data_IF_023981154713
#
_entry.id   IF_023981154713
#
_cell.length_a   1.000
_cell.length_b   1.000
_cell.length_c   1.000
_cell.angle_alpha   90.00
_cell.angle_beta   90.00
_cell.angle_gamma   90.00
#
_symmetry.space_group_name_H-M   'P 1'
#
loop_
_entity.id
_entity.type
_entity.pdbx_description
1 polymer ?
#
# COMPACT_ATOMS: atom_id res chain seq x y z
N UNK A 1 -28.75 34.90 5.90
CA UNK A 1 -29.17 35.17 4.12
C UNK A 1 -28.66 35.38 3.50
N UNK A 2 -28.79 34.87 2.37
CA UNK A 2 -28.05 35.45 0.97
C UNK A 2 -28.59 36.62 0.50
N UNK A 3 -27.74 37.56 -0.25
CA UNK A 3 -27.88 38.92 -0.48
C UNK A 3 -28.39 38.06 -2.03
N UNK A 4 -29.38 39.60 -2.42
CA UNK A 4 -29.77 39.32 -4.34
C UNK A 4 -28.95 38.79 -5.09
N UNK A 5 -27.51 39.55 -5.17
CA UNK A 5 -26.30 39.63 -5.62
C UNK A 5 -25.67 38.10 -5.79
N UNK A 6 -25.42 37.73 -4.01
CA UNK A 6 -24.93 36.82 -3.88
C UNK A 6 -25.62 35.48 -4.37
N UNK A 7 -26.95 35.46 -4.70
CA UNK A 7 -27.95 34.16 -5.20
C UNK A 7 -27.85 34.30 -6.06
N UNK A 8 -27.17 35.15 -6.98
CA UNK A 8 -27.26 34.88 -8.71
C UNK A 8 -25.50 33.81 -8.85
N UNK A 9 -24.55 34.68 -7.78
CA UNK A 9 -22.87 33.84 -7.86
C UNK A 9 -23.12 32.62 -6.96
N UNK A 10 -23.73 32.40 -6.51
CA UNK A 10 -23.58 30.96 -5.94
C UNK A 10 -24.51 30.20 -6.88
N UNK A 11 -25.82 30.60 -7.48
CA UNK A 11 -26.18 29.61 -8.18
C UNK A 11 -25.30 29.11 -9.57
N UNK A 12 -24.58 30.38 -10.04
CA UNK A 12 -24.09 29.92 -10.99
C UNK A 12 -22.83 29.04 -10.50
N UNK A 13 -22.36 29.44 -9.71
CA UNK A 13 -20.92 28.53 -9.10
C UNK A 13 -21.30 27.27 -8.40
N UNK A 14 -22.73 26.92 -7.96
CA UNK A 14 -23.19 25.70 -8.08
C UNK A 14 -23.32 24.90 -9.18
N UNK A 15 -23.91 25.16 -10.20
CA UNK A 15 -23.97 25.10 -11.70
C UNK A 15 -22.67 24.77 -12.68
N UNK A 16 -21.37 25.50 -12.35
CA UNK A 16 -20.19 25.45 -13.02
C UNK A 16 -19.81 23.81 -11.67
N UNK A 17 -19.72 24.07 -10.77
CA UNK A 17 -19.26 22.96 -10.32
C UNK A 17 -19.78 21.46 -10.12
N UNK A 18 -20.99 21.29 -10.48
CA UNK A 18 -22.08 20.27 -10.91
C UNK A 18 -21.61 20.23 -12.35
N UNK A 19 -21.20 21.00 -13.03
CA UNK A 19 -20.85 20.68 -14.57
C UNK A 19 -19.11 19.54 -14.47
N UNK A 20 -18.45 20.35 -13.97
CA UNK A 20 -17.30 19.83 -13.47
C UNK A 20 -17.09 18.63 -12.96
N UNK A 21 -18.09 18.29 -12.05
CA UNK A 21 -18.21 17.04 -11.12
C UNK A 21 -18.57 15.82 -12.23
N UNK A 22 -19.33 16.06 -13.21
CA UNK A 22 -19.70 15.54 -14.24
C UNK A 22 -19.07 14.95 -15.68
N UNK A 23 -18.05 15.79 -16.20
CA UNK A 23 -17.07 15.82 -16.77
C UNK A 23 -15.98 15.22 -16.47
N UNK A 24 -15.48 14.81 -14.98
CA UNK A 24 -14.60 14.37 -13.86
C UNK A 24 -14.57 13.07 -13.65
N UNK A 25 -16.23 12.84 -13.58
CA UNK A 25 -16.27 11.32 -12.73
C UNK A 25 -16.11 10.19 -13.89
N UNK A 26 -15.32 9.29 -13.98
CA UNK A 26 -15.45 8.03 -14.40
C UNK A 26 -16.33 7.42 -13.48
N UNK A 27 -17.35 6.21 -14.06
CA UNK A 27 -18.67 6.24 -13.65
C UNK A 27 -17.97 5.14 -12.43
N UNK A 28 -18.03 5.82 -11.07
CA UNK A 28 -18.28 5.12 -10.07
C UNK A 28 -19.41 4.04 -9.39
N UNK A 29 -18.85 3.07 -9.78
CA UNK A 29 -20.56 1.84 -9.96
C UNK A 29 -21.69 2.51 -9.43
N UNK A 30 -22.55 1.41 -9.62
CA UNK A 30 -23.97 1.88 -9.29
C UNK A 30 -24.26 2.15 -8.02
N UNK A 31 -25.06 3.05 -8.02
CA UNK A 31 -25.16 3.87 -6.63
C UNK A 31 -25.97 3.00 -5.68
N UNK A 32 -25.92 2.49 -4.44
CA UNK A 32 -26.68 2.08 -3.41
C UNK A 32 -27.75 3.37 -3.10
N UNK A 33 -29.11 2.30 -3.37
CA UNK A 33 -30.78 3.71 -2.65
C UNK A 33 -30.32 3.75 -1.15
N UNK A 34 -29.48 3.86 -0.62
CA UNK A 34 -29.49 3.88 1.00
C UNK A 34 -30.07 5.71 1.10
N UNK A 35 -30.96 5.90 0.55
CA UNK A 35 -31.26 7.41 0.54
C UNK A 35 -32.82 7.91 0.06
N UNK A 36 -33.54 7.89 0.76
CA UNK A 36 -34.64 7.95 -0.19
C UNK A 36 -35.12 9.61 -0.89
N UNK A 37 -34.85 10.01 0.41
CA UNK A 37 -35.03 11.62 0.22
C UNK A 37 -33.74 12.81 0.07
N UNK A 38 -32.70 11.92 -0.99
CA UNK A 38 -31.31 12.53 -1.35
C UNK A 38 -32.04 13.33 -2.94
N UNK A 39 -31.30 14.45 -2.85
CA UNK A 39 -31.69 15.36 -3.74
C UNK A 39 -30.28 15.29 -4.82
N UNK A 40 -30.93 14.60 -6.36
CA UNK A 40 -29.71 14.56 -7.10
C UNK A 40 -29.32 15.77 -7.74
N UNK A 41 -28.28 15.66 -8.32
CA UNK A 41 -27.69 17.13 -9.06
C UNK A 41 -28.02 18.01 -9.84
N UNK A 42 -29.28 17.09 -10.67
CA UNK A 42 -30.55 18.23 -11.11
C UNK A 42 -31.29 18.94 -10.11
N UNK A 43 -31.86 18.19 -9.35
CA UNK A 43 -32.52 18.51 -8.31
C UNK A 43 -32.49 19.79 -7.96
N UNK A 44 -31.02 19.54 -7.59
CA UNK A 44 -29.85 20.84 -6.67
C UNK A 44 -30.37 21.94 -7.74
N UNK A 45 -29.89 21.79 -8.77
CA UNK A 45 -30.03 23.16 -9.68
C UNK A 45 -31.82 23.15 -9.72
N UNK A 46 -32.26 22.89 -10.06
CA UNK A 46 -34.01 23.48 -10.21
C UNK A 46 -34.27 23.96 -8.88
N UNK A 47 -33.98 23.64 -7.08
CA UNK A 47 -33.89 23.95 -6.08
C UNK A 47 -33.48 25.47 -6.12
N UNK A 48 -32.07 25.52 -6.57
CA UNK A 48 -31.07 26.84 -6.39
C UNK A 48 -31.82 27.85 -7.55
N UNK A 49 -32.45 27.38 -8.38
CA UNK A 49 -33.35 28.18 -9.36
C UNK A 49 -34.73 28.73 -8.55
N UNK A 50 -35.40 27.66 -8.25
CA UNK A 50 -36.19 28.28 -7.41
C UNK A 50 -36.63 29.54 -6.18
N UNK A 51 -35.20 29.00 -5.14
CA UNK A 51 -34.58 30.03 -4.37
C UNK A 51 -34.28 31.22 -5.04
N UNK A 52 -33.78 31.29 -6.24
CA UNK A 52 -33.25 32.57 -6.48
C UNK A 52 -34.80 33.30 -7.49
N UNK A 53 -35.46 32.60 -7.99
CA UNK A 53 -36.71 33.65 -8.20
C UNK A 53 -37.94 34.01 -6.85
N UNK A 54 -37.88 33.18 -5.96
CA UNK A 54 -38.44 33.34 -4.60
C UNK A 54 -37.62 34.17 -3.96
N UNK A 55 -36.36 34.81 -4.21
CA UNK A 55 -35.61 35.97 -3.57
C UNK A 55 -35.81 36.83 -4.35
N UNK A 56 -35.80 36.86 -5.45
CA UNK A 56 -35.88 37.69 -6.85
C UNK A 56 -37.88 38.61 -6.51
N UNK A 57 -38.24 37.58 -6.17
CA UNK A 57 -39.51 38.16 -5.93
C UNK A 57 -40.11 38.89 -4.48
N UNK A 58 -39.28 38.16 -3.76
CA UNK A 58 -38.76 38.58 -2.08
C UNK A 58 -40.32 37.93 -1.57
N UNK A 59 -40.57 36.80 -1.79
CA UNK A 59 -41.37 35.69 -1.49
C UNK A 59 -40.76 34.46 -0.94
N UNK A 60 -41.20 33.46 -0.31
CA UNK A 60 -41.35 32.38 0.24
C UNK A 60 -41.08 31.06 -0.88
N UNK A 61 -40.34 30.02 -0.59
CA UNK A 61 -40.47 29.23 -1.53
C UNK A 61 -41.66 28.24 -1.00
N UNK A 62 -42.59 28.48 -2.19
CA UNK A 62 -43.42 27.37 -2.30
C UNK A 62 -42.66 25.96 -2.29
N UNK A 63 -43.05 25.16 -1.36
CA UNK A 63 -42.44 24.10 -1.21
C UNK A 63 -43.20 23.00 -1.59
N UNK A 64 -44.75 23.22 -1.24
CA UNK A 64 -46.19 22.40 -1.63
C UNK A 64 -45.95 22.38 -2.95
N UNK A 65 -46.14 23.29 -4.07
CA UNK A 65 -46.05 23.28 -5.51
C UNK A 65 -44.48 22.57 -5.87
N UNK A 66 -43.41 22.92 -5.05
CA UNK A 66 -42.18 21.70 -5.51
C UNK A 66 -42.41 20.67 -5.33
N UNK A 67 -43.11 19.93 -4.26
CA UNK A 67 -43.25 18.86 -3.90
C UNK A 67 -44.02 18.17 -5.03
N UNK A 68 -44.82 18.72 -5.40
CA UNK A 68 -46.17 18.44 -6.89
C UNK A 68 -45.45 18.34 -7.98
N UNK A 69 -44.08 18.73 -8.33
CA UNK A 69 -43.61 18.90 -9.50
C UNK A 69 -42.85 17.45 -9.90
N UNK A 70 -43.17 17.21 -10.92
CA UNK A 70 -41.90 15.76 -12.05
C UNK A 70 -40.81 15.79 -11.61
N UNK A 71 -39.89 16.98 -11.28
CA UNK A 71 -38.71 17.22 -11.01
C UNK A 71 -38.55 16.59 -9.56
N UNK A 72 -39.47 16.64 -8.67
CA UNK A 72 -39.32 16.26 -7.21
C UNK A 72 -40.26 14.83 -6.68
N UNK A 73 -40.54 13.74 -7.56
CA UNK A 73 -41.38 12.52 -7.65
C UNK A 73 -41.05 11.83 -6.00
N UNK A 74 -39.67 11.86 -5.76
CA UNK A 74 -39.21 11.10 -4.42
C UNK A 74 -40.29 12.16 -3.14
N UNK A 75 -40.38 13.46 -3.37
CA UNK A 75 -40.81 14.70 -1.93
C UNK A 75 -42.28 14.69 -2.76
N UNK A 76 -42.97 14.13 -3.57
CA UNK A 76 -44.57 14.10 -3.46
C UNK A 76 -45.27 13.91 -2.45
N UNK A 77 -45.93 15.31 -2.00
CA UNK A 77 -46.89 15.49 -0.69
C UNK A 77 -46.18 15.56 0.68
N UNK A 78 -44.46 16.13 0.77
CA UNK A 78 -44.01 15.82 1.54
C UNK A 78 -43.62 17.12 1.44
N UNK A 79 -44.14 18.52 1.38
CA UNK A 79 -42.89 19.93 1.27
C UNK A 79 -42.29 19.38 2.72
N UNK A 80 -42.68 19.62 3.74
CA UNK A 80 -41.72 19.54 5.16
C UNK A 80 -40.32 18.97 5.07
N UNK A 81 -40.16 18.02 4.31
CA UNK A 81 -38.72 16.83 3.65
C UNK A 81 -38.05 18.09 3.16
N UNK A 82 -38.75 18.52 1.97
CA UNK A 82 -38.08 19.31 0.99
C UNK A 82 -37.84 20.38 1.46
N UNK A 83 -38.52 21.34 2.42
CA UNK A 83 -38.46 22.31 3.11
C UNK A 83 -36.62 21.91 4.08
N UNK A 84 -36.56 20.88 4.73
CA UNK A 84 -35.35 20.81 5.86
C UNK A 84 -34.43 20.70 5.16
N UNK A 85 -34.37 19.90 3.49
CA UNK A 85 -33.09 20.38 2.33
C UNK A 85 -32.71 21.86 2.42
N UNK A 86 -33.62 22.47 2.58
CA UNK A 86 -33.57 24.41 2.10
C UNK A 86 -31.64 24.38 2.67
N UNK A 87 -31.41 24.21 4.12
CA UNK A 87 -30.34 24.51 4.82
C UNK A 87 -29.28 23.94 3.94
N UNK A 88 -29.17 22.73 3.57
CA UNK A 88 -28.15 22.18 2.78
C UNK A 88 -28.05 22.01 1.52
N UNK A 89 -29.12 22.60 0.63
CA UNK A 89 -28.76 22.65 -0.57
C UNK A 89 -27.97 24.42 -0.31
N UNK A 90 -28.54 25.47 0.41
CA UNK A 90 -27.89 26.39 0.89
C UNK A 90 -26.14 26.76 0.89
N UNK A 91 -26.18 25.21 1.68
CA UNK A 91 -24.61 25.20 2.04
C UNK A 91 -23.93 24.96 1.02
N UNK A 92 -24.33 23.69 0.19
CA UNK A 92 -23.62 23.35 -1.25
C UNK A 92 -23.63 24.70 -1.90
N UNK A 93 -24.52 25.76 -2.26
CA UNK A 93 -24.29 26.78 -2.69
C UNK A 93 -23.22 27.65 -2.44
N UNK A 94 -23.13 27.90 -1.19
CA UNK A 94 -21.87 28.81 -0.65
C UNK A 94 -20.42 28.00 -0.40
N UNK A 95 -20.50 27.08 -0.44
CA UNK A 95 -19.47 26.37 -0.96
C UNK A 95 -18.63 26.16 -1.93
N UNK A 96 -20.09 25.92 -3.18
CA UNK A 96 -19.54 25.71 -4.57
C UNK A 96 -18.94 27.83 -4.68
N UNK A 97 -19.46 28.38 -4.36
CA UNK A 97 -18.89 29.78 -4.55
C UNK A 97 -17.66 30.43 -4.00
N UNK A 98 -17.45 30.11 -2.55
CA UNK A 98 -16.13 29.42 -2.28
C UNK A 98 -15.34 29.02 -2.75
N UNK A 99 -15.36 27.61 -3.30
CA UNK A 99 -14.15 26.63 -4.33
C UNK A 99 -14.34 27.86 -5.16
N UNK A 100 -15.52 28.28 -6.35
CA UNK A 100 -15.13 28.89 -7.29
C UNK A 100 -14.19 30.41 -6.97
N UNK A 101 -13.93 30.69 -6.38
CA UNK A 101 -13.32 32.40 -5.74
C UNK A 101 -12.04 31.75 -5.53
N UNK A 102 -11.83 30.83 -4.87
CA UNK A 102 -10.50 30.37 -4.62
C UNK A 102 -9.97 30.20 -6.09
N UNK A 103 -10.51 29.41 -7.14
CA UNK A 103 -9.97 29.16 -8.71
C UNK A 103 -10.04 30.78 -8.85
N UNK A 104 -10.72 31.88 -8.80
CA UNK A 104 -10.69 32.86 -9.49
C UNK A 104 -9.29 33.66 -9.44
N UNK A 105 -8.91 33.77 -7.56
CA UNK A 105 -8.58 34.61 -6.44
C UNK A 105 -6.61 33.40 -7.04
N UNK A 106 -6.90 32.80 -8.13
CA UNK A 106 -5.15 32.35 -8.64
C UNK A 106 -5.00 31.03 -7.77
N UNK A 107 -5.55 30.13 -6.55
CA UNK A 107 -5.85 29.31 -5.99
C UNK A 107 -5.12 28.21 -7.43
N UNK A 108 -4.27 27.61 -7.64
CA UNK A 108 -3.86 26.93 -8.86
C UNK A 108 -4.40 25.52 -8.41
N UNK A 109 -5.69 25.18 -8.92
CA UNK A 109 -6.21 24.31 -10.03
C UNK A 109 -4.90 24.12 -10.98
N UNK A 110 -4.51 22.96 -10.34
CA UNK A 110 -2.89 22.39 -10.52
C UNK A 110 -3.18 22.53 -12.13
N UNK A 111 -2.71 23.41 -12.97
CA UNK A 111 -3.11 22.74 -14.79
C UNK A 111 -2.60 21.69 -15.32
N UNK A 112 -4.06 20.93 -16.20
CA UNK A 112 -3.52 19.82 -16.75
C UNK A 112 -2.52 20.01 -17.12
N UNK A 113 -1.44 21.12 -17.37
CA UNK A 113 0.31 20.69 -17.65
C UNK A 113 0.82 20.09 -16.07
N UNK A 114 0.16 20.83 -15.46
CA UNK A 114 1.66 20.08 -13.96
C UNK A 114 0.99 19.05 -13.73
N UNK A 115 -0.35 18.58 -13.82
CA UNK A 115 -0.84 17.04 -13.44
C UNK A 115 -0.08 16.53 -14.20
N UNK A 116 0.31 16.96 -15.66
CA UNK A 116 1.34 15.44 -16.45
C UNK A 116 2.58 15.60 -16.23
N UNK A 117 3.22 17.28 -15.42
CA UNK A 117 4.43 16.98 -14.96
C UNK A 117 4.45 15.76 -13.72
N UNK A 118 3.34 15.76 -12.62
CA UNK A 118 3.50 14.98 -11.40
C UNK A 118 3.61 13.63 -11.98
N UNK A 119 2.85 13.57 -13.27
CA UNK A 119 2.61 12.01 -13.41
C UNK A 119 3.87 11.38 -14.47
N UNK A 120 4.93 12.36 -14.97
CA UNK A 120 6.04 12.30 -15.26
C UNK A 120 6.75 11.68 -14.19
N UNK A 121 6.91 12.33 -13.38
CA UNK A 121 8.02 12.44 -12.12
C UNK A 121 7.53 10.95 -11.76
N UNK A 122 6.15 10.63 -11.38
CA UNK A 122 5.82 9.57 -10.77
C UNK A 122 6.00 7.97 -11.65
N UNK A 123 5.65 8.01 -12.92
CA UNK A 123 6.31 7.15 -13.99
C UNK A 123 7.91 6.99 -13.75
N UNK A 124 8.86 7.79 -13.71
CA UNK A 124 10.10 7.90 -13.26
C UNK A 124 10.34 7.04 -12.29
N UNK A 125 9.76 7.50 -10.89
CA UNK A 125 9.86 6.92 -9.61
C UNK A 125 9.50 5.33 -9.66
N UNK A 126 8.34 5.16 -10.76
CA UNK A 126 8.10 3.74 -10.53
C UNK A 126 8.86 2.82 -10.81
N UNK A 127 9.80 3.47 -12.39
CA UNK A 127 10.51 2.77 -13.13
C UNK A 127 12.28 2.63 -12.27
N UNK A 128 12.06 3.64 -10.85
CA UNK A 128 13.42 3.49 -10.29
C UNK A 128 12.88 2.38 -8.90
N UNK A 129 11.85 2.48 -8.74
CA UNK A 129 11.21 1.34 -7.67
C UNK A 129 11.44 -0.12 -8.27
N UNK A 130 10.96 -0.43 -9.35
CA UNK A 130 11.29 -1.77 -10.07
C UNK A 130 12.05 -1.61 -10.58
N UNK A 131 13.64 -1.27 -10.30
CA UNK A 131 14.95 -1.41 -10.73
C UNK A 131 15.66 -2.15 -9.50
N UNK A 132 15.35 -1.43 -8.52
CA UNK A 132 15.82 -1.51 -7.12
C UNK A 132 15.21 -2.94 -6.91
N UNK A 133 13.92 -3.01 -6.72
CA UNK A 133 13.05 -4.19 -6.69
C UNK A 133 13.52 -5.70 -6.81
N UNK A 134 14.41 -5.37 -8.10
CA UNK A 134 14.66 -6.21 -9.38
C UNK A 134 16.50 -6.53 -8.57
N UNK A 135 17.29 -5.89 -7.90
CA UNK A 135 18.15 -5.75 -7.56
C UNK A 135 17.99 -6.37 -6.23
N UNK A 136 17.20 -6.02 -5.12
CA UNK A 136 16.71 -7.01 -4.40
C UNK A 136 16.38 -8.31 -4.18
N UNK A 137 15.99 -8.67 -5.18
CA UNK A 137 15.66 -10.17 -5.51
C UNK A 137 17.12 -10.72 -6.45
N UNK A 138 17.88 -9.90 -7.40
CA UNK A 138 18.81 -10.82 -7.89
C UNK A 138 19.68 -11.33 -5.85
N UNK A 139 19.85 -10.22 -5.19
CA UNK A 139 20.63 -10.50 -3.61
C UNK A 139 20.25 -11.43 -3.29
N UNK A 140 18.53 -11.42 -2.90
CA UNK A 140 17.87 -12.70 -2.04
C UNK A 140 18.30 -14.18 -2.64
N UNK A 141 18.34 -13.77 -3.78
CA UNK A 141 18.63 -15.12 -4.47
C UNK A 141 20.31 -15.80 -4.21
N UNK A 142 20.88 -14.87 -4.12
CA UNK A 142 22.66 -14.73 -3.50
C UNK A 142 22.82 -15.32 -2.67
N UNK A 143 21.91 -14.48 -1.71
CA UNK A 143 21.90 -15.16 -0.09
C UNK A 143 21.45 -16.02 -0.21
N UNK A 144 20.34 -16.82 -0.36
CA UNK A 144 19.88 -18.43 -0.89
C UNK A 144 20.86 -19.14 -1.48
N UNK A 145 21.50 -18.98 -2.41
CA UNK A 145 22.70 -19.77 -3.26
C UNK A 145 24.01 -20.06 -2.20
N UNK A 146 24.48 -18.72 -1.80
CA UNK A 146 25.34 -18.95 -0.40
C UNK A 146 25.36 -19.46 0.72
N UNK A 147 24.12 -19.26 0.95
CA UNK A 147 23.77 -20.54 2.23
C UNK A 147 23.30 -21.70 2.29
N UNK A 148 23.14 -21.79 0.45
CA UNK A 148 23.16 -23.34 0.31
C UNK A 148 24.30 -23.80 0.58
N UNK A 149 25.25 -23.44 -0.26
CA UNK A 149 26.64 -23.76 -0.59
C UNK A 149 27.46 -23.82 1.17
N UNK A 150 27.07 -22.75 1.86
CA UNK A 150 27.75 -23.09 3.45
C UNK A 150 27.27 -24.52 4.17
N UNK A 151 26.10 -24.78 3.96
CA UNK A 151 25.56 -26.07 4.65
C UNK A 151 26.06 -27.04 4.07
N UNK A 152 26.10 -27.30 2.45
CA UNK A 152 26.90 -28.18 1.83
C UNK A 152 28.36 -28.25 2.39
N UNK A 153 29.32 -27.02 2.34
CA UNK A 153 30.51 -27.38 2.99
C UNK A 153 30.39 -27.52 4.17
N UNK A 154 29.45 -27.65 4.98
CA UNK A 154 29.36 -28.11 6.28
C UNK A 154 29.09 -29.50 6.49
N UNK A 155 28.38 -30.38 5.48
CA UNK A 155 27.81 -31.57 5.44
C UNK A 155 28.80 -32.18 4.72
N UNK A 156 29.72 -32.01 3.91
CA UNK A 156 31.33 -32.27 3.65
C UNK A 156 32.37 -32.58 4.45
N UNK A 157 32.42 -31.29 5.36
CA UNK A 157 33.34 -31.82 6.05
C UNK A 157 32.68 -32.55 7.41
N UNK A 158 31.45 -32.82 7.91
CA UNK A 158 31.22 -33.61 8.96
C UNK A 158 31.38 -35.01 7.95
N UNK A 159 31.53 -35.37 6.65
CA UNK A 159 31.61 -36.83 6.33
C UNK A 159 32.67 -37.08 6.41
N UNK A 160 33.86 -36.17 6.17
CA UNK A 160 35.37 -36.66 6.48
C UNK A 160 35.85 -36.60 7.73
N UNK A 161 35.31 -35.79 8.81
CA UNK A 161 35.72 -36.31 10.09
C UNK A 161 34.80 -37.38 10.33
N UNK A 162 33.92 -38.18 10.42
CA UNK A 162 33.16 -39.25 10.26
C UNK A 162 34.08 -40.47 9.46
N UNK A 163 34.11 -40.02 8.67
CA UNK A 163 35.39 -41.14 7.79
C UNK A 163 36.85 -41.00 8.32
N UNK A 164 37.29 -40.48 8.78
CA UNK A 164 38.40 -40.02 9.52
C UNK A 164 38.33 -41.12 11.02
N UNK A 165 37.54 -40.90 11.80
CA UNK A 165 36.84 -41.38 12.77
C UNK A 165 36.90 -42.58 12.63
N UNK A 166 36.12 -43.30 12.02
CA UNK A 166 36.03 -44.64 11.31
C UNK A 166 37.37 -45.41 11.61
N UNK A 167 37.97 -45.01 10.00
CA UNK A 167 39.78 -45.20 10.15
C UNK A 167 40.26 -44.88 11.38
N UNK A 168 40.02 -44.41 12.35
CA UNK A 168 41.13 -44.40 14.04
C UNK A 168 40.04 -45.70 13.99
N UNK A 169 39.12 -46.01 14.21
CA UNK A 169 38.28 -47.84 14.94
C UNK A 169 39.22 -48.30 14.43
N UNK A 170 38.70 -48.45 13.11
CA UNK A 170 39.30 -49.81 12.52
C UNK A 170 40.95 -50.28 12.53
N UNK A 171 41.90 -48.78 12.84
CA UNK A 171 43.15 -49.25 12.88
C UNK A 171 42.93 -50.20 14.51
N UNK A 172 42.35 -49.12 15.45
CA UNK A 172 42.00 -49.89 16.93
C UNK A 172 41.89 -51.18 16.88
N UNK A 173 41.06 -51.56 16.19
CA UNK A 173 40.28 -53.23 16.19
C UNK A 173 41.50 -53.59 15.64
N UNK A 174 42.02 -53.56 14.88
CA UNK A 174 43.59 -54.17 14.12
C UNK A 174 45.20 -54.40 15.18
N UNK A 175 45.11 -53.41 15.93
CA UNK A 175 46.33 -53.45 16.56
C UNK A 175 45.60 -54.33 18.00
N UNK A 176 44.54 -54.51 18.22
CA UNK A 176 44.02 -55.03 19.33
C UNK A 176 43.79 -56.75 18.81
N UNK A 177 43.20 -56.90 17.78
CA UNK A 177 43.32 -58.01 17.28
C UNK A 177 44.73 -58.67 16.72
N UNK A 178 45.85 -57.76 16.72
CA UNK A 178 47.45 -58.23 16.66
C UNK A 178 47.93 -58.27 18.11
N UNK A 179 47.59 -57.58 18.81
CA UNK A 179 47.63 -57.63 20.46
C UNK A 179 47.09 -58.96 20.97
N UNK A 180 46.70 -59.81 20.41
CA UNK A 180 46.25 -60.85 20.92
C UNK A 180 47.06 -62.30 20.28
N UNK A 181 47.81 -61.94 19.50
CA UNK A 181 48.82 -62.86 18.98
C UNK A 181 50.22 -63.55 19.23
N UNK A 182 50.69 -62.23 19.76
CA UNK A 182 51.82 -61.75 20.72
C UNK A 182 52.62 -61.56 21.93
N UNK A 183 52.55 -62.46 22.84
CA UNK A 183 53.30 -62.45 24.25
C UNK A 183 54.87 -62.10 23.54
N UNK A 184 55.18 -61.10 23.58
CA UNK A 184 56.48 -59.86 23.64
C UNK A 184 56.24 -58.55 23.63
N UNK A 185 55.99 -58.29 24.86
CA UNK A 185 55.76 -56.89 25.16
C UNK A 185 57.42 -56.36 24.91
N UNK A 186 57.09 -54.67 24.79
CA UNK A 186 57.80 -53.71 25.16
C UNK A 186 58.05 -52.48 23.80
N UNK A 187 57.68 -52.93 22.71
CA UNK A 187 57.86 -51.85 21.92
C UNK A 187 57.04 -51.49 21.03
N UNK A 188 55.72 -51.50 21.65
CA UNK A 188 54.50 -51.05 20.41
C UNK A 188 54.03 -49.57 21.27
N UNK A 189 54.02 -49.49 22.68
CA UNK A 189 54.04 -48.36 23.39
C UNK A 189 54.44 -47.16 22.98
N UNK A 190 55.44 -46.69 22.61
CA UNK A 190 56.32 -45.80 22.47
C UNK A 190 55.26 -45.17 20.77
N UNK A 191 55.13 -45.83 19.77
CA UNK A 191 54.53 -45.10 18.71
C UNK A 191 53.29 -44.72 18.82
N UNK A 192 52.50 -45.74 19.96
CA UNK A 192 51.45 -45.17 20.14
C UNK A 192 51.39 -44.08 21.13
N UNK A 193 51.74 -43.41 21.46
CA UNK A 193 51.84 -41.90 22.21
C UNK A 193 52.58 -40.88 21.14
N UNK A 194 53.43 -41.50 20.57
CA UNK A 194 53.87 -40.21 19.47
C UNK A 194 52.72 -40.08 18.35
N UNK A 195 51.73 -40.90 18.33
CA UNK A 195 51.01 -40.79 17.58
C UNK A 195 49.41 -39.82 17.91
N UNK A 196 49.18 -40.28 19.14
CA UNK A 196 48.55 -38.89 20.42
C UNK A 196 49.11 -37.78 20.76
N UNK A 197 50.26 -37.58 20.37
CA UNK A 197 50.94 -36.21 20.15
C UNK A 197 50.63 -35.52 18.99
N UNK A 198 51.45 -35.96 18.70
CA UNK A 198 50.90 -35.61 16.92
C UNK A 198 49.70 -35.06 16.84
N UNK A 199 48.33 -35.73 17.29
CA UNK A 199 47.46 -35.20 17.14
C UNK A 199 46.59 -34.64 17.68
N UNK A 200 47.35 -34.12 19.18
CA UNK A 200 47.08 -32.73 20.23
C UNK A 200 47.60 -31.96 19.18
N UNK A 201 48.95 -31.65 18.80
CA UNK A 201 49.82 -30.55 18.47
C UNK A 201 48.99 -30.01 17.07
N UNK A 202 48.27 -31.01 16.20
CA UNK A 202 47.46 -30.33 14.84
C UNK A 202 46.25 -29.29 15.59
N UNK A 203 45.42 -29.97 16.67
CA UNK A 203 44.30 -29.88 16.70
C UNK A 203 44.74 -27.91 18.00
N UNK A 204 45.77 -28.01 17.91
CA UNK A 204 46.54 -26.49 18.77
C UNK A 204 46.32 -25.65 17.93
N UNK A 205 46.81 -25.95 16.63
CA UNK A 205 47.41 -25.05 15.73
C UNK A 205 46.22 -24.42 15.04
N UNK A 206 45.13 -24.88 14.78
CA UNK A 206 43.86 -24.41 14.07
C UNK A 206 43.22 -23.97 14.89
N UNK A 207 43.27 -23.87 16.21
CA UNK A 207 42.73 -22.57 17.19
C UNK A 207 43.44 -21.28 17.53
N UNK A 208 44.76 -21.12 16.73
CA UNK A 208 45.27 -19.94 16.21
C UNK A 208 45.21 -19.28 15.56
N UNK A 209 44.18 -19.46 14.22
CA UNK A 209 44.28 -18.97 13.11
C UNK A 209 42.66 -18.85 13.12
N UNK A 210 42.37 -18.14 14.15
CA UNK A 210 40.45 -17.97 14.25
C UNK A 210 40.49 -16.17 14.86
#
# INVERSE_FOLDING_TARGET
ELNRSEVRQVCVALHTKLQWDKEGRQQWGKRLNADQFHLSDYQKVVFANSYKAARNESRPIDYLRMSKSCHFTAFAGKPDVLQSMESAVIAEMRLALEEQRKIDGGMEVTSSADWKKELLKAKEQRKTLSEMNAKIAALELQLKCSQSLAVEFRAQKMRGDEENAQLCQDAQVETTSRGYNDSRGTKLNTVCTLFKLMKSEYVHLDRSWR
#
